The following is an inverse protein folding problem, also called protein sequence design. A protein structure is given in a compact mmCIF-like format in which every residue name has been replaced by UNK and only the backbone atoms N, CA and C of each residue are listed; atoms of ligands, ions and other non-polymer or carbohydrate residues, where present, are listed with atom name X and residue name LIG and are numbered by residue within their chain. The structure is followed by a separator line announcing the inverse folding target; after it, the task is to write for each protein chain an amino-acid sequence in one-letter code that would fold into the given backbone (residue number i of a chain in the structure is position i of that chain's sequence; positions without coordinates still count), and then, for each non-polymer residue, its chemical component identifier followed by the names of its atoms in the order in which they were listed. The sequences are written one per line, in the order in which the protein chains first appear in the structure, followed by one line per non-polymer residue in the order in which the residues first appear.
data_IF_193816762298
#
_entry.id   IF_193816762298
#
_cell.length_a   1.000
_cell.length_b   1.000
_cell.length_c   1.000
_cell.angle_alpha   90.00
_cell.angle_beta   90.00
_cell.angle_gamma   90.00
#
_symmetry.space_group_name_H-M   'P 1'
#
loop_
_entity.id
_entity.type
_entity.pdbx_description
1 polymer ?
#
# COMPACT_ATOMS: atom_id res chain seq x y z
N UNK A 1 -4.65 -43.07 -23.86
CA UNK A 1 -4.08 -42.17 -22.74
C UNK A 1 -4.63 -40.87 -22.30
N UNK A 2 -5.75 -40.61 -21.67
CA UNK A 2 -6.19 -39.44 -21.04
C UNK A 2 -5.44 -39.00 -19.50
N UNK A 3 -5.11 -37.87 -19.23
CA UNK A 3 -4.46 -36.74 -18.33
C UNK A 3 -5.61 -35.97 -18.37
N UNK A 4 -6.36 -35.86 -17.48
CA UNK A 4 -6.89 -34.57 -16.40
C UNK A 4 -6.55 -34.73 -15.35
N UNK A 5 -5.75 -34.22 -14.17
CA UNK A 5 -5.77 -34.78 -13.18
C UNK A 5 -5.46 -33.03 -12.48
N UNK A 6 -7.21 -32.68 -11.46
CA UNK A 6 -7.04 -31.28 -11.13
C UNK A 6 -6.48 -31.84 -9.49
N UNK A 7 -5.76 -30.92 -9.05
CA UNK A 7 -5.44 -30.85 -8.10
C UNK A 7 -5.71 -30.30 -6.72
N UNK A 8 -6.18 -30.76 -6.05
CA UNK A 8 -6.81 -30.29 -4.78
C UNK A 8 -6.52 -29.01 -3.90
N UNK A 9 -7.05 -27.96 -3.55
CA UNK A 9 -6.75 -27.12 -2.77
C UNK A 9 -6.58 -27.29 -1.00
N UNK A 10 -6.28 -28.27 -0.95
CA UNK A 10 -5.98 -29.06 0.25
C UNK A 10 -4.97 -30.13 0.96
N UNK A 11 -3.84 -30.05 0.09
CA UNK A 11 -2.56 -30.42 0.07
C UNK A 11 -1.68 -29.11 0.72
N UNK A 12 -2.40 -28.14 1.34
CA UNK A 12 -1.47 -27.24 1.59
C UNK A 12 -1.08 -27.23 2.57
N UNK A 13 -1.68 -27.90 3.37
CA UNK A 13 -2.06 -27.67 4.76
C UNK A 13 -0.99 -28.57 5.87
N UNK A 14 -0.41 -29.53 5.46
CA UNK A 14 -0.08 -30.85 6.09
C UNK A 14 1.68 -30.52 5.90
N UNK A 15 1.92 -29.24 6.36
CA UNK A 15 3.79 -29.50 5.99
C UNK A 15 4.04 -28.47 7.51
N UNK A 16 3.66 -29.25 8.82
CA UNK A 16 3.93 -28.75 10.02
C UNK A 16 4.05 -30.20 10.67
N UNK A 17 4.99 -30.30 11.02
CA UNK A 17 5.45 -31.27 12.20
C UNK A 17 6.85 -32.25 11.78
N UNK A 18 7.88 -31.84 13.04
CA UNK A 18 8.75 -32.76 13.46
C UNK A 18 10.09 -32.88 12.89
N UNK A 19 10.96 -32.22 12.82
CA UNK A 19 12.35 -33.20 13.21
C UNK A 19 12.89 -33.20 14.58
N UNK A 20 13.04 -34.11 15.24
CA UNK A 20 13.54 -34.18 16.24
C UNK A 20 14.69 -35.40 16.38
N UNK A 21 15.97 -35.67 16.69
CA UNK A 21 16.95 -36.11 17.03
C UNK A 21 18.32 -36.09 16.65
N UNK A 22 19.42 -35.35 17.38
CA UNK A 22 20.14 -35.69 18.54
C UNK A 22 21.56 -36.44 18.05
N UNK A 23 23.04 -36.03 17.86
CA UNK A 23 23.78 -36.48 18.58
C UNK A 23 25.31 -34.99 18.45
N UNK A 24 25.94 -34.35 19.71
CA UNK A 24 26.70 -34.52 20.26
C UNK A 24 28.02 -34.04 20.23
N UNK A 25 28.84 -33.13 20.80
CA UNK A 25 29.72 -32.45 21.34
C UNK A 25 30.42 -31.07 20.48
N UNK A 26 30.22 -30.38 21.22
CA UNK A 26 31.40 -29.73 21.08
C UNK A 26 31.11 -28.52 22.36
N UNK A 27 31.74 -28.68 23.40
CA UNK A 27 31.65 -27.87 24.61
C UNK A 27 33.00 -27.29 24.48
N UNK A 28 32.91 -25.99 24.32
CA UNK A 28 33.46 -25.00 24.25
C UNK A 28 33.27 -23.45 24.09
N UNK A 29 33.08 -22.19 24.82
CA UNK A 29 32.63 -21.00 24.86
C UNK A 29 31.43 -20.94 25.52
N UNK A 30 31.15 -21.78 26.41
CA UNK A 30 30.68 -20.51 27.96
C UNK A 30 31.79 -19.00 28.17
N UNK A 31 31.03 -18.19 27.58
CA UNK A 31 31.54 -17.08 28.00
C UNK A 31 30.79 -15.87 27.47
N UNK A 32 30.07 -15.32 28.50
CA UNK A 32 29.89 -14.35 29.13
C UNK A 32 28.49 -13.17 27.95
N UNK A 33 26.84 -13.17 28.73
CA UNK A 33 26.21 -12.24 28.54
C UNK A 33 24.75 -12.19 29.22
N UNK A 34 24.92 -12.86 30.89
CA UNK A 34 24.05 -12.53 31.56
C UNK A 34 23.35 -11.26 32.00
N UNK A 35 23.78 -9.99 31.18
CA UNK A 35 23.41 -8.94 31.20
C UNK A 35 22.66 -7.80 29.76
N UNK A 36 22.45 -8.50 29.11
CA UNK A 36 22.35 -8.35 27.56
C UNK A 36 20.39 -8.06 27.66
N UNK A 37 19.65 -8.59 28.92
CA UNK A 37 18.35 -8.72 28.85
C UNK A 37 17.89 -7.37 29.48
N UNK A 38 18.32 -6.91 30.16
CA UNK A 38 17.47 -5.29 31.14
C UNK A 38 17.83 -4.28 30.26
N UNK A 39 18.18 -4.07 29.06
CA UNK A 39 18.27 -2.97 27.59
C UNK A 39 17.71 -2.81 26.53
N UNK A 40 16.56 -3.70 26.95
CA UNK A 40 15.49 -3.87 25.80
C UNK A 40 14.22 -4.03 26.33
N UNK A 41 14.17 -3.23 27.41
CA UNK A 41 12.83 -3.20 28.26
C UNK A 41 12.28 -1.71 27.45
N UNK A 42 13.37 -0.86 26.97
CA UNK A 42 12.99 0.50 26.33
C UNK A 42 12.65 0.79 24.80
N UNK A 43 11.67 -0.34 24.49
CA UNK A 43 10.80 -0.42 23.83
C UNK A 43 9.89 0.63 23.50
N UNK A 44 10.14 1.94 23.37
CA UNK A 44 9.44 2.73 22.40
C UNK A 44 7.98 1.99 22.29
N UNK A 45 6.91 2.45 23.39
CA UNK A 45 5.87 2.67 23.10
C UNK A 45 5.02 3.06 21.55
N UNK A 46 5.09 2.01 20.69
CA UNK A 46 4.59 2.15 19.17
C UNK A 46 3.41 2.76 19.13
N UNK A 47 3.26 3.65 19.39
CA UNK A 47 2.40 4.58 18.87
C UNK A 47 1.68 4.43 17.30
N UNK A 48 0.63 3.75 17.08
CA UNK A 48 0.35 3.65 16.07
C UNK A 48 0.64 4.32 14.93
N UNK A 49 1.04 5.14 13.96
CA UNK A 49 1.35 5.52 12.74
C UNK A 49 0.17 5.91 12.34
N UNK A 50 -0.20 7.41 12.25
CA UNK A 50 -2.14 7.69 11.85
C UNK A 50 -1.33 7.36 10.67
N UNK A 51 -2.57 7.35 9.98
CA UNK A 51 -2.45 6.99 8.52
C UNK A 51 -1.79 8.16 7.38
N UNK A 52 -2.25 9.56 8.44
CA UNK A 52 -2.35 10.53 7.36
C UNK A 52 -0.48 11.29 7.43
N UNK A 53 -0.18 10.37 8.15
CA UNK A 53 1.61 10.56 8.36
C UNK A 53 2.08 10.37 7.05
N UNK A 54 1.82 9.07 5.90
CA UNK A 54 2.13 8.79 5.08
C UNK A 54 2.51 9.95 3.98
N UNK A 55 3.62 10.07 3.20
CA UNK A 55 4.11 11.24 1.99
C UNK A 55 2.41 11.21 1.13
N UNK A 56 2.19 12.23 1.06
CA UNK A 56 1.45 13.03 -0.31
C UNK A 56 2.25 12.32 -1.60
N UNK A 57 2.03 11.59 -2.77
CA UNK A 57 1.95 11.27 -4.12
C UNK A 57 2.57 12.73 -4.60
N UNK A 58 3.57 13.01 -5.24
CA UNK A 58 3.98 13.61 -6.40
C UNK A 58 3.63 13.74 -7.36
N UNK A 59 3.25 14.93 -8.54
CA UNK A 59 2.88 14.97 -9.45
C UNK A 59 4.02 14.54 -10.31
N UNK A 60 4.10 14.12 -11.58
CA UNK A 60 5.12 13.88 -12.37
C UNK A 60 6.48 13.38 -12.12
N UNK A 61 6.01 12.12 -11.39
CA UNK A 61 7.07 10.94 -10.73
C UNK A 61 6.71 10.17 -11.01
N UNK A 62 7.60 9.10 -11.26
CA UNK A 62 7.40 7.21 -11.14
C UNK A 62 5.57 7.38 -11.69
N UNK A 63 4.87 6.05 -10.88
CA UNK A 63 3.29 5.86 -10.99
C UNK A 63 2.60 7.22 -11.30
N UNK A 64 2.73 8.16 -10.61
CA UNK A 64 1.85 9.67 -10.96
C UNK A 64 2.15 10.14 -11.92
N UNK A 65 3.30 9.86 -13.23
CA UNK A 65 3.57 10.48 -14.20
C UNK A 65 3.30 9.62 -15.61
N UNK A 66 3.22 8.38 -15.22
CA UNK A 66 2.46 6.88 -16.07
C UNK A 66 0.93 7.36 -16.17
N UNK A 67 0.35 7.98 -14.85
CA UNK A 67 -1.14 8.27 -14.81
C UNK A 67 -1.59 9.65 -14.81
N UNK A 68 -1.21 10.29 -15.01
CA UNK A 68 -0.91 11.87 -15.15
C UNK A 68 -1.51 12.12 -14.09
N UNK A 69 -1.50 11.68 -12.92
CA UNK A 69 -1.97 12.46 -11.57
C UNK A 69 -1.74 13.83 -11.24
N UNK A 70 -2.62 14.49 -10.98
CA UNK A 70 -2.63 16.04 -10.23
C UNK A 70 -3.53 15.94 -8.83
N UNK A 71 -2.91 16.94 -8.25
CA UNK A 71 -3.40 17.10 -6.90
C UNK A 71 -4.93 18.40 -7.17
N UNK A 72 -5.33 19.02 -8.54
CA UNK A 72 -6.13 19.53 -8.71
C UNK A 72 -6.92 19.40 -10.57
N UNK A 73 -8.19 19.69 -10.48
CA UNK A 73 -7.90 19.92 -11.83
C UNK A 73 -7.55 20.80 -12.54
N UNK A 74 -7.52 22.20 -11.83
CA UNK A 74 -6.50 23.02 -12.05
C UNK A 74 -5.36 22.84 -12.57
N UNK A 75 -4.57 22.03 -12.24
CA UNK A 75 -3.61 21.20 -13.21
C UNK A 75 -2.71 20.09 -13.78
N UNK A 76 -4.60 19.55 -13.54
CA UNK A 76 -4.26 18.67 -14.70
C UNK A 76 -4.84 18.82 -15.96
N UNK A 77 -5.58 19.98 -16.36
CA UNK A 77 -5.96 21.05 -17.40
C UNK A 77 -5.24 21.70 -18.20
N UNK A 78 -3.79 21.56 -17.91
CA UNK A 78 -2.66 22.19 -17.92
C UNK A 78 -1.82 20.82 -18.53
N UNK A 79 -1.83 20.08 -18.32
CA UNK A 79 -1.20 18.47 -18.74
C UNK A 79 -1.96 18.10 -20.07
N UNK A 80 -0.96 18.03 -21.04
CA UNK A 80 -1.47 17.20 -22.16
C UNK A 80 -1.60 15.87 -22.02
N UNK A 81 -1.47 15.19 -21.10
CA UNK A 81 -1.21 13.45 -20.92
C UNK A 81 -2.83 13.30 -20.22
N UNK A 82 -3.41 14.18 -19.70
CA UNK A 82 -4.62 13.99 -18.94
C UNK A 82 -5.90 13.64 -19.59
N UNK A 83 -6.45 12.44 -19.88
CA UNK A 83 -7.62 11.87 -20.03
C UNK A 83 -8.68 12.75 -19.68
N UNK A 84 -9.17 13.58 -20.87
CA UNK A 84 -10.45 14.40 -20.28
C UNK A 84 -11.85 13.88 -21.18
N UNK A 85 -11.82 12.80 -21.58
CA UNK A 85 -13.12 11.88 -22.10
C UNK A 85 -14.33 12.07 -20.93
N UNK A 86 -15.34 12.00 -21.34
CA UNK A 86 -16.11 10.81 -20.62
C UNK A 86 -15.79 9.24 -20.43
N UNK A 87 -15.96 8.97 -19.02
CA UNK A 87 -16.08 8.00 -18.71
C UNK A 87 -17.07 7.41 -17.70
N UNK A 88 -17.26 6.60 -18.13
CA UNK A 88 -18.52 5.78 -17.55
C UNK A 88 -19.81 6.68 -17.38
N UNK A 89 -20.53 7.32 -18.37
CA UNK A 89 -21.22 8.56 -18.49
C UNK A 89 -20.89 10.12 -17.17
N UNK A 90 -19.80 9.59 -17.01
CA UNK A 90 -19.11 10.71 -16.01
C UNK A 90 -18.41 11.72 -16.53
N UNK A 91 -18.57 13.12 -16.76
CA UNK A 91 -18.03 14.26 -17.55
C UNK A 91 -16.81 14.64 -16.98
N UNK A 92 -15.55 14.96 -17.42
CA UNK A 92 -13.91 15.36 -17.27
C UNK A 92 -14.37 15.91 -15.61
N UNK A 93 -14.71 16.72 -15.72
CA UNK A 93 -15.26 17.74 -14.36
C UNK A 93 -15.47 17.65 -13.14
N UNK A 94 -16.14 16.30 -13.13
CA UNK A 94 -16.79 15.55 -12.39
C UNK A 94 -15.98 14.57 -11.47
N UNK A 95 -15.03 14.54 -12.34
CA UNK A 95 -13.98 13.31 -11.68
C UNK A 95 -12.96 13.79 -10.52
N UNK A 96 -12.88 13.27 -9.75
CA UNK A 96 -12.31 13.26 -8.07
C UNK A 96 -11.57 11.83 -7.60
N UNK A 97 -10.67 11.93 -6.99
CA UNK A 97 -10.63 10.91 -5.87
C UNK A 97 -11.24 10.51 -5.37
N UNK A 98 -11.93 11.83 -4.86
CA UNK A 98 -13.19 11.23 -3.62
C UNK A 98 -14.69 10.27 -3.98
N UNK A 99 -14.50 10.45 -5.56
CA UNK A 99 -15.38 9.86 -6.15
C UNK A 99 -15.27 8.20 -6.71
N UNK A 100 -14.14 8.11 -6.40
CA UNK A 100 -12.87 7.03 -7.43
C UNK A 100 -12.91 5.75 -6.24
N UNK A 101 -13.31 4.68 -7.20
CA UNK A 101 -13.54 3.45 -6.28
C UNK A 101 -12.37 3.21 -5.94
N UNK A 102 -11.14 3.47 -6.11
CA UNK A 102 -9.23 3.37 -5.87
C UNK A 102 -9.24 4.14 -4.29
N UNK A 103 -10.23 5.04 -4.08
CA UNK A 103 -10.16 6.15 -3.19
C UNK A 103 -10.69 5.59 -2.12
N UNK A 104 -9.85 5.48 -0.30
CA UNK A 104 -10.31 5.54 0.84
C UNK A 104 -9.84 7.07 1.73
N UNK A 105 -10.71 7.63 1.77
CA UNK A 105 -10.39 8.85 2.95
C UNK A 105 -9.62 8.10 4.14
N UNK A 106 -8.48 8.95 4.42
CA UNK A 106 -7.82 8.42 5.44
C UNK A 106 -8.05 10.32 7.01
N UNK A 107 -8.36 11.00 6.36
CA UNK A 107 -8.10 12.26 7.40
C UNK A 107 -7.95 13.47 6.36
N UNK A 108 -7.38 14.14 7.31
CA UNK A 108 -6.85 15.99 6.41
C UNK A 108 -4.74 16.05 6.92
N UNK A 109 -4.74 16.56 5.75
CA UNK A 109 -3.15 16.78 5.71
C UNK A 109 -3.32 18.18 5.79
N UNK A 110 -2.37 18.88 6.58
CA UNK A 110 -2.47 20.70 6.29
C UNK A 110 -3.80 20.92 6.02
N UNK A 111 -4.89 20.45 6.51
CA UNK A 111 -5.69 21.45 6.54
C UNK A 111 -6.82 20.79 5.55
N UNK A 112 -6.07 19.60 4.47
CA UNK A 112 -6.87 19.18 3.12
C UNK A 112 -6.99 17.58 3.37
N UNK A 113 -8.40 17.46 2.86
CA UNK A 113 -8.79 15.89 2.66
C UNK A 113 -8.00 14.91 2.12
N UNK A 114 -7.42 14.19 2.28
CA UNK A 114 -6.69 13.27 1.77
C UNK A 114 -6.87 11.74 2.17
N UNK A 115 -6.52 11.16 1.11
CA UNK A 115 -7.28 9.60 1.25
C UNK A 115 -5.99 8.52 0.89
N UNK A 116 -5.95 7.47 1.18
CA UNK A 116 -5.24 6.10 -0.01
C UNK A 116 -5.78 5.92 -0.62
N UNK A 117 -4.97 5.41 -2.32
CA UNK A 117 -5.14 4.93 -3.00
C UNK A 117 -4.70 4.09 -3.62
N UNK A 118 -5.71 2.51 -4.16
CA UNK A 118 -4.93 1.40 -4.39
C UNK A 118 -3.82 1.22 -5.20
N UNK A 119 -4.19 2.35 -6.35
CA UNK A 119 -2.68 2.57 -7.35
C UNK A 119 -1.42 3.29 -6.53
N UNK A 120 -1.47 4.16 -5.97
CA UNK A 120 -0.43 4.32 -4.48
C UNK A 120 0.06 4.06 -3.46
N UNK A 121 0.76 3.16 -3.86
CA UNK A 121 1.27 2.18 -2.11
C UNK A 121 2.28 2.95 -1.58
N UNK A 122 1.54 3.18 0.19
CA UNK A 122 2.34 3.91 0.73
C UNK A 122 2.40 5.54 0.64
N UNK A 123 1.26 6.52 -0.05
CA UNK A 123 1.26 7.44 -0.09
C UNK A 123 -0.38 7.77 -0.40
N UNK A 124 -0.42 9.00 0.09
CA UNK A 124 -1.68 9.61 -0.08
C UNK A 124 -2.07 10.64 -1.53
N UNK A 125 -2.93 9.97 -1.91
CA UNK A 125 -3.65 11.41 -2.52
C UNK A 125 -4.25 12.71 -2.37
N UNK A 126 -4.43 13.52 -2.81
CA UNK A 126 -5.31 14.65 -2.47
C UNK A 126 -7.52 14.19 -3.15
N UNK A 127 -7.94 14.76 -1.83
CA UNK A 127 -9.38 14.32 -2.34
C UNK A 127 -10.05 14.98 -3.79
N UNK A 128 -9.76 15.99 -4.14
CA UNK A 128 -9.61 17.16 -5.41
C UNK A 128 -9.29 16.31 -6.18
N UNK A 129 -7.98 15.34 -5.77
CA UNK A 129 -7.02 15.00 -7.12
C UNK A 129 -7.91 14.02 -8.48
N UNK A 130 -6.85 14.06 -9.49
CA UNK A 130 -7.33 13.02 -10.33
C UNK A 130 -6.31 12.51 -11.38
N UNK A 131 -6.51 11.26 -11.76
CA UNK A 131 -5.64 10.39 -12.68
C UNK A 131 -6.41 9.97 -13.94
N UNK A 132 -5.55 9.63 -14.83
CA UNK A 132 -6.23 8.63 -16.26
C UNK A 132 -6.68 7.37 -15.50
N UNK A 133 -6.52 6.63 -14.41
CA UNK A 133 -7.22 5.76 -13.86
C UNK A 133 -8.51 6.13 -12.97
N UNK A 134 -9.02 7.27 -13.25
CA UNK A 134 -10.46 7.11 -12.19
C UNK A 134 -11.16 6.02 -12.54
N UNK A 135 -11.80 5.56 -11.79
CA UNK A 135 -12.48 4.49 -12.04
C UNK A 135 -14.20 5.26 -11.21
N UNK A 136 -15.39 4.99 -11.62
CA UNK A 136 -16.21 5.61 -11.24
C UNK A 136 -16.57 4.60 -9.51
N UNK A 137 -16.70 5.21 -8.59
CA UNK A 137 -17.05 4.11 -6.93
C UNK A 137 -18.83 3.66 -7.31
N UNK A 138 -18.71 2.39 -7.09
CA UNK A 138 -19.83 1.46 -7.20
C UNK A 138 -20.92 2.14 -6.52
#
# INVERSE_FOLDING_TARGET
MNLNKKMSKREFLTHMVTVTGTAVVAVQMLKSSAGAQEKRRGAKTDTPAKETDLPLVEPGKGTADALAYHHSHADADKDPKTDKKTDKGVAWDKRFCNNCSFYAKVGDKDGKPVGKCSLFPKVLVADQGICNSWAKKA
#
